data_IF_699791139141
#
_entry.id   IF_699791139141
#
_cell.length_a   1.000
_cell.length_b   1.000
_cell.length_c   1.000
_cell.angle_alpha   90.00
_cell.angle_beta   90.00
_cell.angle_gamma   90.00
#
_symmetry.space_group_name_H-M   'P 1'
#
loop_
_entity.id
_entity.type
_entity.pdbx_description
1 polymer ?
#
# COMPACT_ATOMS: atom_id res chain seq x y z
N UNK A 1 -26.39 3.61 -21.24
CA UNK A 1 -26.53 1.95 -20.58
C UNK A 1 -27.27 2.33 -19.47
N UNK A 2 -27.53 1.00 -18.63
CA UNK A 2 -28.11 1.14 -17.45
C UNK A 2 -26.94 0.03 -17.01
N UNK A 3 -27.47 -0.01 -15.12
CA UNK A 3 -26.66 -0.51 -14.36
C UNK A 3 -26.19 -1.77 -14.67
N UNK A 4 -27.31 -2.50 -14.78
CA UNK A 4 -27.36 -4.06 -15.65
C UNK A 4 -26.69 -4.39 -16.45
N UNK A 5 -26.67 -3.31 -17.55
CA UNK A 5 -25.57 -3.48 -18.52
C UNK A 5 -24.12 -3.17 -18.10
N UNK A 6 -23.94 -2.43 -17.69
CA UNK A 6 -22.48 -1.99 -17.03
C UNK A 6 -21.70 -3.17 -15.89
N UNK A 7 -22.61 -3.51 -15.32
CA UNK A 7 -22.41 -5.16 -14.40
C UNK A 7 -22.31 -6.15 -15.18
N UNK A 8 -22.70 -6.42 -16.33
CA UNK A 8 -22.51 -7.53 -17.64
C UNK A 8 -21.73 -7.38 -18.26
N UNK A 9 -21.55 -6.08 -18.50
CA UNK A 9 -19.67 -5.56 -19.53
C UNK A 9 -18.67 -5.76 -18.39
N UNK A 10 -18.49 -5.14 -17.57
CA UNK A 10 -17.75 -5.63 -16.21
C UNK A 10 -17.37 -6.96 -16.40
N UNK A 11 -18.38 -7.61 -15.85
CA UNK A 11 -17.93 -8.85 -16.11
C UNK A 11 -17.59 -9.95 -16.78
N UNK A 12 -17.94 -9.54 -18.33
CA UNK A 12 -17.63 -10.53 -19.75
C UNK A 12 -16.17 -9.90 -19.69
N UNK A 13 -15.87 -8.61 -19.65
CA UNK A 13 -14.62 -7.82 -19.79
C UNK A 13 -13.59 -9.07 -18.94
N UNK A 14 -13.80 -8.47 -17.51
CA UNK A 14 -13.08 -8.87 -16.44
C UNK A 14 -12.85 -10.59 -16.50
N UNK A 15 -13.71 -11.12 -16.88
CA UNK A 15 -13.50 -12.58 -16.61
C UNK A 15 -13.17 -13.49 -18.14
N UNK A 16 -12.84 -12.22 -19.32
CA UNK A 16 -12.99 -13.58 -20.76
C UNK A 16 -13.91 -14.22 -21.26
N UNK A 17 -15.08 -14.18 -20.31
CA UNK A 17 -16.00 -14.97 -20.79
C UNK A 17 -17.25 -14.95 -20.41
N UNK A 18 -18.38 -15.38 -21.41
CA UNK A 18 -19.19 -15.20 -21.41
C UNK A 18 -20.39 -16.15 -20.11
N UNK A 19 -19.49 -17.38 -20.06
CA UNK A 19 -20.12 -18.87 -19.16
C UNK A 19 -19.34 -18.38 -17.52
N UNK A 20 -18.19 -17.90 -17.23
CA UNK A 20 -17.22 -17.12 -15.90
C UNK A 20 -18.25 -15.80 -15.77
N UNK A 21 -18.82 -14.98 -16.33
CA UNK A 21 -19.82 -14.14 -15.97
C UNK A 21 -20.79 -14.27 -15.47
N UNK A 22 -21.58 -15.19 -15.96
CA UNK A 22 -22.70 -15.74 -15.67
C UNK A 22 -22.36 -16.34 -14.08
N UNK A 23 -21.30 -17.26 -14.04
CA UNK A 23 -21.19 -17.77 -12.53
C UNK A 23 -20.82 -16.04 -11.75
N UNK A 24 -20.26 -15.63 -11.85
CA UNK A 24 -19.76 -14.42 -10.99
C UNK A 24 -21.18 -13.55 -10.72
N UNK A 25 -21.89 -12.99 -11.86
CA UNK A 25 -23.15 -12.39 -11.31
C UNK A 25 -24.04 -13.44 -11.23
N UNK A 26 -23.86 -14.77 -10.69
CA UNK A 26 -24.96 -15.44 -10.11
C UNK A 26 -26.17 -15.57 -10.87
N UNK A 27 -25.91 -15.81 -12.22
CA UNK A 27 -27.16 -15.69 -13.31
C UNK A 27 -26.84 -16.89 -14.54
N UNK A 28 -28.10 -17.00 -15.25
CA UNK A 28 -27.38 -18.00 -16.39
C UNK A 28 -26.70 -17.33 -17.80
N UNK A 29 -26.10 -18.24 -18.69
CA UNK A 29 -25.42 -17.50 -19.25
C UNK A 29 -26.11 -16.96 -20.80
N UNK A 30 -27.41 -17.34 -21.07
CA UNK A 30 -28.30 -16.54 -22.22
C UNK A 30 -28.67 -15.21 -21.37
N UNK A 31 -29.15 -14.97 -20.05
CA UNK A 31 -29.29 -13.85 -19.48
C UNK A 31 -28.13 -12.70 -19.84
N UNK A 32 -26.78 -13.23 -19.66
CA UNK A 32 -25.53 -12.57 -19.98
C UNK A 32 -25.48 -12.20 -21.48
N UNK A 33 -25.49 -13.06 -22.01
CA UNK A 33 -25.89 -12.76 -23.56
C UNK A 33 -26.65 -11.80 -24.45
N UNK A 34 -27.77 -11.69 -23.38
CA UNK A 34 -29.20 -10.77 -24.27
C UNK A 34 -28.74 -9.45 -23.42
N UNK A 35 -28.21 -9.63 -22.03
CA UNK A 35 -28.34 -8.26 -21.49
C UNK A 35 -27.02 -7.32 -22.81
N UNK A 36 -25.99 -7.80 -22.51
CA UNK A 36 -24.76 -7.52 -23.54
C UNK A 36 -25.06 -6.99 -25.07
N UNK A 37 -25.78 -8.03 -25.73
CA UNK A 37 -26.12 -7.66 -27.14
C UNK A 37 -27.52 -6.77 -26.88
N UNK A 38 -27.83 -6.55 -26.43
CA UNK A 38 -28.86 -5.21 -26.19
C UNK A 38 -28.03 -3.77 -26.19
N UNK A 39 -27.10 -4.24 -24.88
CA UNK A 39 -25.97 -3.05 -24.48
C UNK A 39 -25.18 -2.10 -26.36
N UNK A 40 -24.84 -3.58 -26.46
CA UNK A 40 -24.01 -2.98 -28.16
C UNK A 40 -25.21 -2.73 -28.99
N UNK A 41 -26.83 -3.08 -29.12
CA UNK A 41 -27.62 -2.51 -29.97
C UNK A 41 -28.15 -1.18 -29.58
N UNK A 42 -27.82 -1.08 -28.11
CA UNK A 42 -28.41 0.33 -27.41
C UNK A 42 -26.74 1.67 -28.13
N UNK A 43 -25.73 0.80 -28.25
CA UNK A 43 -24.37 1.76 -28.36
C UNK A 43 -24.27 2.13 -30.14
N UNK A 44 -24.40 0.80 -30.38
CA UNK A 44 -24.51 1.13 -32.26
C UNK A 44 -23.04 0.05 -32.60
N UNK A 45 -22.52 -0.36 -31.67
CA UNK A 45 -21.40 -1.08 -31.89
C UNK A 45 -21.22 -1.96 -30.73
N UNK A 46 -19.96 -3.38 -31.79
CA UNK A 46 -19.76 -4.17 -30.70
C UNK A 46 -19.06 -4.42 -29.56
N UNK A 47 -19.08 -4.65 -28.13
CA UNK A 47 -18.24 -4.63 -27.67
C UNK A 47 -17.41 -5.76 -27.45
N UNK A 48 -17.61 -6.87 -27.65
CA UNK A 48 -16.99 -8.38 -28.06
C UNK A 48 -17.07 -8.42 -29.22
N UNK A 49 -15.88 -9.36 -29.80
CA UNK A 49 -15.74 -9.96 -31.17
C UNK A 49 -15.35 -11.42 -30.93
N UNK A 50 -15.79 -12.28 -31.86
CA UNK A 50 -15.18 -13.77 -31.81
C UNK A 50 -14.22 -13.96 -32.79
N UNK A 51 -13.12 -14.39 -32.03
CA UNK A 51 -11.57 -14.87 -33.51
C UNK A 51 -11.47 -16.16 -32.35
N UNK A 52 -11.77 -17.28 -33.86
CA UNK A 52 -10.76 -18.85 -33.34
C UNK A 52 -11.56 -19.07 -32.29
N UNK A 53 -13.12 -18.67 -31.33
CA UNK A 53 -13.34 -19.48 -30.51
C UNK A 53 -13.34 -18.46 -29.45
N UNK A 54 -12.37 -17.64 -29.33
CA UNK A 54 -12.25 -16.49 -28.33
C UNK A 54 -12.98 -15.17 -28.47
N UNK A 55 -13.59 -15.02 -26.85
CA UNK A 55 -14.10 -13.72 -27.07
C UNK A 55 -13.14 -12.69 -26.39
N UNK A 56 -13.19 -12.03 -27.50
CA UNK A 56 -11.77 -10.71 -27.49
C UNK A 56 -12.68 -9.23 -27.45
N UNK A 57 -12.04 -7.98 -26.11
CA UNK A 57 -12.64 -6.80 -26.45
C UNK A 57 -12.61 -6.05 -27.71
N UNK A 58 -12.97 -5.29 -27.97
CA UNK A 58 -12.77 -4.33 -29.12
C UNK A 58 -12.05 -2.94 -28.64
N UNK A 59 -11.61 -2.47 -29.60
CA UNK A 59 -10.70 -1.04 -29.41
C UNK A 59 -11.89 -0.29 -28.21
N UNK A 60 -13.25 0.25 -28.64
CA UNK A 60 -14.59 0.44 -28.45
C UNK A 60 -14.45 0.22 -26.74
N UNK A 61 -14.48 -1.42 -26.74
CA UNK A 61 -14.60 -1.75 -24.95
C UNK A 61 -13.57 -1.65 -24.07
N UNK A 62 -12.15 -1.35 -24.78
CA UNK A 62 -10.95 -1.04 -23.87
C UNK A 62 -11.26 0.40 -23.45
N UNK A 63 -11.45 1.46 -24.19
CA UNK A 63 -11.80 2.27 -23.97
C UNK A 63 -13.02 3.02 -22.91
N UNK A 64 -14.27 1.99 -23.19
CA UNK A 64 -15.29 2.29 -22.62
C UNK A 64 -15.32 1.56 -20.41
N UNK A 65 -13.88 0.63 -20.76
CA UNK A 65 -13.86 -0.35 -19.93
C UNK A 65 -13.39 0.06 -18.57
N UNK A 66 -12.73 1.59 -18.84
CA UNK A 66 -12.15 2.35 -17.59
C UNK A 66 -12.69 3.36 -16.62
N UNK A 67 -13.73 4.10 -17.83
CA UNK A 67 -14.87 4.59 -17.06
C UNK A 67 -15.89 3.31 -16.56
N UNK A 68 -15.87 2.16 -17.24
CA UNK A 68 -17.38 1.20 -16.50
C UNK A 68 -16.24 0.51 -15.31
N UNK A 69 -15.09 0.76 -15.30
CA UNK A 69 -14.48 0.06 -13.73
C UNK A 69 -14.47 1.11 -12.59
N UNK A 70 -14.41 2.40 -12.97
CA UNK A 70 -14.70 3.49 -12.01
C UNK A 70 -16.06 3.47 -11.94
N UNK A 71 -17.33 3.31 -12.77
CA UNK A 71 -18.29 3.64 -12.13
C UNK A 71 -18.51 2.21 -10.83
N UNK A 72 -18.49 1.11 -12.08
CA UNK A 72 -18.54 -0.53 -10.99
C UNK A 72 -17.77 0.07 -9.08
N UNK A 73 -16.74 0.61 -9.34
CA UNK A 73 -15.97 0.95 -7.97
C UNK A 73 -16.85 1.89 -6.96
N UNK A 74 -17.39 2.91 -7.56
CA UNK A 74 -18.63 3.56 -6.79
C UNK A 74 -19.78 2.44 -6.04
N UNK A 75 -19.69 1.63 -7.24
CA UNK A 75 -21.26 0.79 -6.50
C UNK A 75 -20.78 -0.03 -5.59
N UNK A 76 -19.80 -0.53 -5.51
CA UNK A 76 -18.82 -1.48 -4.97
C UNK A 76 -18.71 -0.80 -2.88
N UNK A 77 -18.33 0.48 -3.38
CA UNK A 77 -18.03 1.20 -2.27
C UNK A 77 -19.20 1.65 -1.53
N UNK A 78 -20.13 1.72 -1.98
CA UNK A 78 -21.78 2.28 -1.71
C UNK A 78 -22.27 1.24 -1.31
N UNK A 79 -22.12 -0.47 -1.78
CA UNK A 79 -22.24 -1.48 -0.68
C UNK A 79 -21.36 -2.04 0.09
N UNK A 80 -20.34 -1.49 0.39
CA UNK A 80 -19.48 -1.33 1.26
C UNK A 80 -19.70 -0.78 2.76
N UNK A 81 -20.16 1.17 1.96
CA UNK A 81 -20.56 1.87 3.17
C UNK A 81 -21.92 1.38 4.01
N UNK A 82 -22.49 0.49 3.09
CA UNK A 82 -24.05 -0.01 3.61
C UNK A 82 -24.02 -0.99 4.61
N UNK A 83 -22.69 -1.36 4.37
CA UNK A 83 -22.53 -2.88 5.38
C UNK A 83 -21.91 -2.38 6.59
N UNK A 84 -20.96 -2.05 6.57
CA UNK A 84 -20.06 -0.82 7.62
C UNK A 84 -21.04 -0.20 8.35
N UNK A 85 -22.24 0.62 8.12
CA UNK A 85 -23.19 1.69 8.80
C UNK A 85 -23.79 0.70 9.54
N UNK A 86 -24.13 -0.60 9.76
CA UNK A 86 -25.36 -1.57 9.99
C UNK A 86 -24.34 -2.36 10.95
N UNK A 87 -23.26 -2.22 11.46
CA UNK A 87 -22.70 -2.71 12.62
C UNK A 87 -21.07 -1.86 13.23
N UNK A 88 -21.66 -1.95 14.54
CA UNK A 88 -20.35 -1.13 15.09
C UNK A 88 -19.08 -2.16 15.34
N UNK A 89 -18.91 -3.66 15.51
CA UNK A 89 -18.31 -4.67 15.40
C UNK A 89 -17.99 -5.70 14.57
N UNK A 90 -18.41 -5.65 13.57
CA UNK A 90 -18.35 -5.88 12.12
C UNK A 90 -18.35 -4.85 10.76
N UNK A 91 -16.94 -5.54 10.01
CA UNK A 91 -17.17 -5.03 8.73
C UNK A 91 -15.77 -5.33 8.14
N UNK A 92 -15.23 -4.55 7.34
CA UNK A 92 -13.97 -5.05 5.88
C UNK A 92 -13.22 -3.49 5.86
N UNK A 93 -12.05 -3.61 6.35
CA UNK A 93 -11.12 -2.65 6.35
C UNK A 93 -10.64 -3.42 5.58
N UNK A 94 -9.92 -1.82 4.54
CA UNK A 94 -9.47 -2.13 2.86
C UNK A 94 -8.12 -1.05 3.46
N UNK A 95 -6.63 -1.53 3.63
CA UNK A 95 -5.56 -1.10 4.05
C UNK A 95 -4.20 -0.97 2.99
N UNK A 96 -3.95 -0.03 2.22
CA UNK A 96 -3.02 0.39 1.69
C UNK A 96 -1.85 0.60 2.76
N UNK A 97 -0.51 0.03 2.66
CA UNK A 97 0.65 0.45 3.24
C UNK A 97 1.97 -0.08 2.82
N UNK A 98 3.06 0.95 2.74
CA UNK A 98 4.24 0.64 2.32
C UNK A 98 5.09 -0.45 3.03
N UNK A 99 6.04 -0.79 2.33
CA UNK A 99 6.47 -2.37 2.84
C UNK A 99 7.01 -2.31 4.22
N UNK A 100 7.78 -1.45 4.71
CA UNK A 100 7.97 -1.04 5.95
C UNK A 100 6.80 -1.71 6.80
N UNK A 101 5.61 -1.00 7.00
CA UNK A 101 4.53 -1.17 7.82
C UNK A 101 3.94 -2.71 7.78
N UNK A 102 3.93 -3.20 6.64
CA UNK A 102 3.19 -4.57 6.20
C UNK A 102 3.90 -5.78 6.82
N UNK A 103 5.19 -5.59 7.41
CA UNK A 103 6.27 -6.84 8.15
C UNK A 103 5.91 -7.05 9.22
N UNK A 104 6.04 -5.90 10.34
CA UNK A 104 5.52 -6.12 11.81
C UNK A 104 4.73 -4.89 12.45
N UNK A 105 4.22 -3.70 11.40
CA UNK A 105 3.43 -2.82 12.30
C UNK A 105 1.78 -3.25 12.11
N UNK A 106 1.53 -3.67 11.00
CA UNK A 106 0.06 -4.19 10.58
C UNK A 106 -0.29 -5.36 10.92
N UNK A 107 0.54 -6.51 11.33
CA UNK A 107 -0.12 -7.59 11.52
C UNK A 107 0.05 -7.77 12.92
N UNK A 108 0.99 -6.64 13.40
CA UNK A 108 0.88 -6.66 15.54
C UNK A 108 -0.25 -6.01 15.44
N UNK A 109 -0.91 -4.83 14.97
CA UNK A 109 -1.99 -4.02 15.17
C UNK A 109 -3.05 -4.80 14.74
N UNK A 110 -3.35 -5.66 13.19
CA UNK A 110 -4.72 -6.16 13.21
C UNK A 110 -4.58 -7.81 14.44
N UNK A 111 -3.96 -8.42 15.09
CA UNK A 111 -3.75 -9.23 15.46
C UNK A 111 -4.60 -8.79 16.90
N UNK A 112 -4.27 -7.84 17.67
CA UNK A 112 -4.59 -7.48 18.60
C UNK A 112 -5.90 -6.75 18.62
N UNK A 113 -6.40 -6.20 17.59
CA UNK A 113 -7.55 -4.98 17.31
C UNK A 113 -8.59 -6.58 17.39
N UNK A 114 -8.17 -7.22 16.34
CA UNK A 114 -9.16 -8.58 16.36
C UNK A 114 -9.87 -9.47 17.94
N UNK A 115 -9.00 -9.24 19.04
CA UNK A 115 -9.43 -9.67 19.97
C UNK A 115 -10.60 -9.00 20.79
N UNK A 116 -10.64 -7.92 20.34
CA UNK A 116 -12.55 -7.16 20.52
C UNK A 116 -12.90 -7.01 19.49
N UNK A 117 -12.22 -7.12 18.23
CA UNK A 117 -13.40 -7.07 16.67
C UNK A 117 -13.29 -8.39 15.56
N UNK A 118 -13.64 -9.55 16.24
CA UNK A 118 -13.48 -10.83 15.69
C UNK A 118 -13.81 -11.09 14.59
N UNK A 119 -14.96 -9.99 13.90
CA UNK A 119 -15.75 -10.18 12.97
C UNK A 119 -15.40 -9.45 11.88
N UNK A 120 -14.17 -8.22 12.16
CA UNK A 120 -13.53 -7.42 11.52
C UNK A 120 -12.80 -8.48 10.59
N UNK A 121 -13.08 -7.94 8.69
CA UNK A 121 -11.93 -8.60 7.92
C UNK A 121 -11.05 -7.58 7.26
N UNK A 122 -9.54 -8.03 7.19
CA UNK A 122 -8.71 -7.23 6.47
C UNK A 122 -8.54 -7.74 5.27
N UNK A 123 -8.39 -6.70 4.24
CA UNK A 123 -7.93 -6.58 2.89
C UNK A 123 -6.47 -5.91 3.00
N UNK A 124 -5.43 -6.33 2.79
CA UNK A 124 -4.16 -5.64 2.85
C UNK A 124 -3.42 -5.94 1.40
N UNK A 125 -3.24 -4.23 0.64
CA UNK A 125 -2.66 -4.08 -0.11
C UNK A 125 -1.02 -3.55 0.51
N UNK A 126 0.29 -3.73 -0.33
CA UNK A 126 1.46 -3.31 -0.33
C UNK A 126 1.44 -2.63 -1.21
N UNK A 127 1.79 -1.16 -1.21
CA UNK A 127 1.71 -0.20 -2.33
C UNK A 127 2.62 0.89 -1.89
N UNK A 128 3.51 1.52 -2.47
CA UNK A 128 4.65 2.60 -2.63
C UNK A 128 3.19 3.78 -2.68
N UNK A 129 3.93 5.11 -2.57
CA UNK A 129 3.37 6.13 -2.26
C UNK A 129 2.28 7.00 -3.20
N UNK A 130 2.80 6.73 -4.25
CA UNK A 130 2.11 7.31 -5.81
C UNK A 130 0.75 6.25 -5.95
N UNK A 131 1.26 4.81 -5.48
CA UNK A 131 0.33 3.98 -5.72
C UNK A 131 -0.86 3.98 -4.46
N UNK A 132 -0.27 4.36 -3.76
CA UNK A 132 -1.13 5.10 -2.03
C UNK A 132 -1.94 5.65 -2.84
N UNK A 133 -1.58 6.63 -3.07
CA UNK A 133 -2.86 7.85 -3.21
C UNK A 133 -3.66 7.85 -4.80
N UNK A 134 -3.38 7.12 -5.29
CA UNK A 134 -4.14 6.10 -6.58
C UNK A 134 -5.48 5.57 -6.03
N UNK A 135 -5.12 5.00 -5.37
CA UNK A 135 -5.21 3.16 -4.54
C UNK A 135 -6.51 4.42 -3.48
N UNK A 136 -6.32 5.25 -2.80
CA UNK A 136 -7.49 5.67 -1.99
C UNK A 136 -8.23 7.12 -2.65
N UNK A 137 -7.32 7.67 -3.54
CA UNK A 137 -8.58 8.36 -5.01
C UNK A 137 -9.60 7.77 -5.40
N UNK A 138 -9.20 6.48 -5.94
CA UNK A 138 -9.85 5.50 -6.70
C UNK A 138 -11.20 4.67 -5.42
N UNK A 139 -11.00 4.94 -4.10
CA UNK A 139 -11.43 4.13 -3.24
C UNK A 139 -11.59 2.56 -2.84
N UNK A 140 -10.01 2.11 -3.51
CA UNK A 140 -9.93 0.94 -3.76
C UNK A 140 -9.46 0.27 -2.25
N UNK A 141 -9.01 1.56 -1.35
CA UNK A 141 -8.42 1.01 0.44
C UNK A 141 -9.66 2.37 0.77
N UNK A 142 -9.49 1.93 2.17
CA UNK A 142 -10.43 2.65 3.17
C UNK A 142 -9.21 3.44 3.95
N UNK A 143 -7.69 2.77 4.13
CA UNK A 143 -7.05 3.82 4.73
C UNK A 143 -5.46 3.56 4.49
N UNK A 144 -4.74 4.59 4.58
CA UNK A 144 -3.46 4.13 4.25
C UNK A 144 -2.59 3.96 5.30
N UNK A 145 -1.38 3.70 5.26
CA UNK A 145 -0.10 3.91 6.09
C UNK A 145 1.09 4.35 5.61
N UNK A 146 1.54 5.90 6.23
CA UNK A 146 2.53 5.51 4.84
C UNK A 146 3.68 6.35 5.12
N UNK A 147 5.11 6.65 5.27
CA UNK A 147 5.78 7.91 5.83
C UNK A 147 5.61 9.09 5.04
N UNK A 148 6.20 9.92 5.42
CA UNK A 148 5.16 11.10 4.84
C UNK A 148 4.08 11.59 4.01
N UNK A 149 4.09 12.31 3.41
CA UNK A 149 3.26 12.68 2.53
C UNK A 149 3.10 13.27 1.15
N UNK A 150 2.57 12.50 0.20
CA UNK A 150 2.18 13.82 -1.21
C UNK A 150 1.10 14.52 -0.96
N UNK A 151 1.15 15.89 -0.72
CA UNK A 151 0.21 16.83 -0.70
C UNK A 151 -0.86 16.62 -1.75
N UNK A 152 -2.38 16.27 -1.07
CA UNK A 152 -2.90 16.30 -2.18
C UNK A 152 -4.28 16.70 -1.72
N UNK A 153 -5.28 17.26 -2.07
CA UNK A 153 -6.50 18.40 -1.46
C UNK A 153 -7.64 17.36 -0.98
N UNK A 154 -7.23 15.60 -1.92
CA UNK A 154 -8.42 15.02 -1.86
C UNK A 154 -8.29 13.79 -0.78
N UNK A 155 -7.32 13.65 -0.03
CA UNK A 155 -6.36 13.00 1.03
C UNK A 155 -6.44 13.90 2.69
N UNK A 156 -7.07 13.30 2.99
CA UNK A 156 -6.88 13.80 4.59
C UNK A 156 -5.85 12.93 5.37
N UNK A 157 -4.51 13.45 5.93
CA UNK A 157 -3.79 13.25 6.87
C UNK A 157 -4.03 13.12 8.02
N UNK A 158 -3.62 12.22 9.08
CA UNK A 158 -3.06 11.95 10.09
C UNK A 158 -1.98 11.69 10.85
N UNK A 159 -1.20 12.51 11.47
CA UNK A 159 -0.32 12.19 12.60
C UNK A 159 -0.37 11.23 12.91
N UNK A 160 0.52 10.28 12.58
CA UNK A 160 0.51 8.91 14.16
C UNK A 160 1.77 9.13 15.07
N UNK A 161 2.60 9.32 14.31
CA UNK A 161 4.11 9.29 15.16
C UNK A 161 5.13 10.19 14.48
N UNK A 162 6.36 10.38 15.29
CA UNK A 162 7.32 10.58 14.08
C UNK A 162 8.70 9.67 14.40
N UNK A 163 9.02 8.88 13.42
CA UNK A 163 10.05 8.22 13.51
C UNK A 163 11.34 9.07 13.04
N UNK A 164 12.34 8.29 13.02
CA UNK A 164 13.83 8.24 12.77
C UNK A 164 14.49 7.51 12.01
N UNK A 165 15.24 7.64 11.17
CA UNK A 165 16.86 7.42 10.57
C UNK A 165 17.71 7.00 11.67
N UNK A 166 17.82 4.99 11.31
CA UNK A 166 19.21 4.74 11.97
C UNK A 166 19.95 4.19 11.14
N UNK A 167 20.97 3.78 11.51
CA UNK A 167 22.14 3.07 10.46
C UNK A 167 22.01 1.45 11.14
N UNK A 168 22.40 0.77 9.86
CA UNK A 168 22.22 -0.81 10.63
C UNK A 168 23.57 -0.98 10.04
N UNK A 169 24.05 -2.09 11.01
CA UNK A 169 25.52 -2.58 10.41
C UNK A 169 25.85 -4.09 11.01
N UNK A 170 26.21 -5.07 10.41
CA UNK A 170 26.48 -6.36 10.50
C UNK A 170 26.76 -6.45 12.02
N UNK A 171 26.75 -7.21 12.99
CA UNK A 171 27.07 -7.39 14.34
C UNK A 171 28.19 -7.56 15.14
N UNK A 172 29.47 -7.62 13.71
CA UNK A 172 30.55 -8.30 14.34
C UNK A 172 31.14 -6.80 13.61
N UNK A 173 30.17 -5.68 13.34
CA UNK A 173 30.86 -4.42 12.93
C UNK A 173 31.93 -3.87 13.73
N UNK A 174 32.40 -2.69 13.86
CA UNK A 174 33.68 -2.01 14.21
C UNK A 174 32.62 -0.86 15.23
N UNK A 175 31.85 -0.44 14.85
CA UNK A 175 30.51 0.39 15.77
C UNK A 175 30.40 -0.59 17.49
N UNK A 176 30.49 0.75 17.46
CA UNK A 176 30.12 0.08 19.60
C UNK A 176 28.97 0.33 19.47
N UNK A 177 27.95 -0.78 20.37
CA UNK A 177 26.70 -0.73 20.99
C UNK A 177 26.21 0.56 21.41
N UNK A 178 25.43 1.21 20.93
CA UNK A 178 24.58 2.00 21.37
C UNK A 178 25.37 3.57 20.95
N UNK A 179 26.51 3.66 20.12
CA UNK A 179 27.34 4.60 19.91
C UNK A 179 26.51 5.66 18.89
N UNK A 180 26.50 6.71 18.54
CA UNK A 180 26.09 7.79 17.24
C UNK A 180 26.56 6.92 16.51
N UNK A 181 26.42 7.27 14.97
CA UNK A 181 27.30 7.18 13.77
C UNK A 181 26.91 8.79 12.89
N UNK A 182 27.67 9.33 12.50
CA UNK A 182 27.86 9.92 11.49
C UNK A 182 27.61 9.59 10.31
N UNK A 183 27.57 10.25 9.15
CA UNK A 183 27.83 9.88 7.37
C UNK A 183 29.43 9.54 7.39
N UNK A 184 29.36 10.94 7.66
CA UNK A 184 31.47 10.43 7.62
C UNK A 184 31.54 9.05 7.95
N UNK A 185 31.60 8.84 8.70
CA UNK A 185 31.82 7.43 9.32
C UNK A 185 31.58 5.94 8.88
N UNK A 186 30.66 6.18 7.65
CA UNK A 186 30.24 5.47 6.70
C UNK A 186 30.86 5.31 5.55
N UNK A 187 31.97 6.25 5.00
CA UNK A 187 32.31 6.60 4.00
C UNK A 187 33.43 5.31 3.71
N UNK A 188 34.19 4.88 4.52
CA UNK A 188 34.75 3.49 4.61
C UNK A 188 34.72 2.41 4.81
N UNK A 189 32.97 2.25 4.83
CA UNK A 189 32.64 1.11 4.37
C UNK A 189 31.67 0.48 3.31
N UNK A 190 31.53 -0.22 2.73
CA UNK A 190 30.25 -0.51 1.99
C UNK A 190 29.27 -0.62 2.06
N UNK A 191 28.69 0.20 1.46
CA UNK A 191 27.25 0.83 1.57
C UNK A 191 26.44 0.14 1.07
N UNK A 192 25.22 -0.05 1.50
CA UNK A 192 24.14 -0.69 1.01
C UNK A 192 22.81 0.68 0.66
N UNK A 193 22.88 0.87 -0.72
CA UNK A 193 22.02 2.37 -0.74
C UNK A 193 20.60 2.08 -1.04
N UNK A 194 19.87 2.97 -1.30
CA UNK A 194 18.12 2.73 -1.09
C UNK A 194 18.13 3.56 -2.16
N UNK A 195 16.94 3.44 -3.30
CA UNK A 195 16.46 4.03 -4.60
C UNK A 195 15.62 5.53 -3.82
N UNK A 196 15.79 6.19 -4.17
CA UNK A 196 15.64 8.39 -4.09
C UNK A 196 13.95 7.74 -4.13
N UNK A 197 12.70 6.70 -4.29
CA UNK A 197 11.86 6.35 -4.82
C UNK A 197 10.97 7.00 -3.08
N UNK A 198 10.17 7.44 -3.81
CA UNK A 198 9.19 7.96 -2.48
C UNK A 198 9.82 8.97 -1.34
N UNK A 199 9.19 9.45 -0.35
CA UNK A 199 9.23 10.81 0.52
C UNK A 199 11.13 10.20 1.09
N UNK A 200 10.68 9.10 1.82
CA UNK A 200 11.99 9.18 2.44
C UNK A 200 13.07 8.64 2.27
N UNK A 201 13.56 8.06 0.43
CA UNK A 201 14.22 8.17 -0.01
C UNK A 201 14.98 9.67 -0.67
N UNK A 202 13.70 10.37 -1.04
CA UNK A 202 14.38 11.51 -1.29
C UNK A 202 14.91 12.31 -0.37
N UNK A 203 14.41 12.57 1.04
CA UNK A 203 14.89 12.77 2.49
C UNK A 203 16.18 12.57 2.29
N UNK A 204 16.46 11.37 2.75
CA UNK A 204 17.83 10.32 2.63
C UNK A 204 18.54 11.00 1.71
N UNK A 205 18.45 10.43 0.57
CA UNK A 205 19.25 10.94 -0.68
C UNK A 205 19.96 12.71 -0.61
N UNK A 206 18.84 14.09 -0.01
CA UNK A 206 19.12 14.59 -0.32
C UNK A 206 20.02 15.69 1.13
N UNK A 207 19.70 14.68 2.20
CA UNK A 207 20.84 14.33 3.35
C UNK A 207 21.99 14.01 3.27
N UNK A 208 22.18 12.90 2.37
CA UNK A 208 23.49 12.26 2.03
C UNK A 208 24.78 13.36 0.63
N UNK A 209 23.33 14.15 0.29
CA UNK A 209 23.79 14.59 -1.27
C UNK A 209 24.73 16.00 -0.44
N UNK A 210 23.78 16.37 0.99
CA UNK A 210 24.20 17.78 1.37
C UNK A 210 25.32 17.59 2.34
N UNK A 211 26.08 16.41 2.72
CA UNK A 211 26.77 16.37 3.40
C UNK A 211 28.19 16.38 2.61
N UNK A 212 28.13 16.06 1.62
CA UNK A 212 29.10 15.95 0.19
C UNK A 212 30.21 14.70 0.72
N UNK A 213 29.65 13.37 1.88
CA UNK A 213 30.45 12.36 1.72
C UNK A 213 30.23 11.33 0.94
N UNK A 214 31.37 11.30 -0.19
CA UNK A 214 31.04 10.12 -1.13
C UNK A 214 31.06 8.49 -0.15
N UNK A 215 30.10 7.45 -0.51
CA UNK A 215 29.77 6.58 0.47
C UNK A 215 30.44 5.24 -1.07
N UNK A 216 30.69 4.31 -0.60
CA UNK A 216 31.36 3.07 -1.23
C UNK A 216 29.83 2.35 -1.66
N UNK A 217 29.34 2.52 -2.54
CA UNK A 217 27.61 1.94 -3.09
C UNK A 217 28.24 0.32 -3.69
N UNK A 218 28.08 -0.87 -2.56
CA UNK A 218 27.87 -2.00 -3.30
C UNK A 218 26.73 -2.77 -3.43
N UNK A 219 25.58 -1.79 -2.90
CA UNK A 219 24.04 -2.45 -3.66
C UNK A 219 23.26 -1.57 -3.77
N UNK A 220 22.05 -1.59 -4.31
CA UNK A 220 21.03 -0.65 -4.62
C UNK A 220 19.84 -1.81 -3.78
N UNK A 221 18.80 -0.75 -2.80
CA UNK A 221 17.71 -1.75 -2.71
C UNK A 221 16.84 -0.89 -3.01
N UNK A 222 15.23 -1.15 -3.14
CA UNK A 222 14.37 -1.05 -3.51
C UNK A 222 13.58 -0.70 -1.87
N UNK A 223 13.87 -1.72 -1.14
CA UNK A 223 13.07 -1.65 0.49
C UNK A 223 14.03 -1.81 1.46
N UNK A 224 13.55 -1.24 2.69
CA UNK A 224 14.49 -1.51 3.60
C UNK A 224 14.71 -2.87 4.27
N UNK A 225 13.55 -3.39 4.05
CA UNK A 225 13.66 -4.78 4.26
C UNK A 225 15.02 -5.93 3.64
N UNK A 226 15.20 -5.38 2.05
CA UNK A 226 16.25 -6.05 1.86
C UNK A 226 17.19 -5.55 1.86
N UNK A 227 17.39 -4.24 2.19
CA UNK A 227 18.69 -3.74 2.81
C UNK A 227 19.26 -4.06 3.86
N UNK A 228 18.39 -4.68 5.33
CA UNK A 228 18.74 -5.00 6.32
C UNK A 228 18.73 -6.54 6.34
N UNK A 229 18.45 -7.08 5.22
CA UNK A 229 18.89 -8.55 5.18
C UNK A 229 20.13 -8.42 3.96
N UNK A 230 20.55 -7.60 3.54
CA UNK A 230 22.39 -7.76 2.79
C UNK A 230 22.70 -7.60 3.97
N UNK A 231 22.71 -6.47 4.95
CA UNK A 231 23.68 -6.04 6.27
C UNK A 231 23.53 -7.52 7.20
N UNK A 232 22.74 -7.99 7.66
CA UNK A 232 22.73 -9.30 8.01
C UNK A 232 23.48 -10.41 7.58
N UNK A 233 23.83 -10.20 6.02
CA UNK A 233 24.50 -11.21 5.70
C UNK A 233 25.80 -10.31 5.34
N UNK A 234 26.42 -9.20 5.97
CA UNK A 234 27.50 -8.49 6.22
C UNK A 234 28.40 -8.17 4.76
N UNK A 235 27.03 -7.92 3.86
CA UNK A 235 27.25 -7.52 3.02
C UNK A 235 27.70 -5.50 2.83
N UNK A 236 27.41 -5.18 3.97
CA UNK A 236 27.58 -3.98 4.30
C UNK A 236 27.23 -3.13 5.70
N UNK A 237 27.00 -1.59 5.54
CA UNK A 237 25.83 -0.86 6.40
C UNK A 237 24.83 -0.28 5.60
N UNK A 238 23.52 0.18 6.22
CA UNK A 238 22.60 0.65 5.12
C UNK A 238 22.34 1.96 6.54
N UNK A 239 21.44 3.14 5.26
CA UNK A 239 20.69 4.03 6.76
C UNK A 239 19.42 3.34 6.56
N UNK A 240 18.73 3.00 7.80
CA UNK A 240 17.34 3.08 7.54
C UNK A 240 16.17 3.27 8.30
N UNK A 241 14.79 2.88 8.00
CA UNK A 241 13.34 3.51 8.95
C UNK A 241 13.80 2.82 9.97
N UNK A 242 13.61 3.50 11.40
CA UNK A 242 13.66 2.66 12.69
C UNK A 242 12.37 2.00 12.60
N UNK A 243 11.69 1.71 11.92
CA UNK A 243 10.46 0.48 11.73
C UNK A 243 11.15 -0.36 11.24
N UNK A 244 11.60 -0.73 10.23
CA UNK A 244 12.07 -1.82 9.84
C UNK A 244 13.48 -2.03 10.56
N UNK A 245 14.35 -1.53 11.15
CA UNK A 245 15.54 -1.32 12.03
C UNK A 245 15.12 -2.54 12.94
N UNK A 246 13.59 -1.96 13.74
CA UNK A 246 13.65 -2.69 15.07
C UNK A 246 12.74 -4.32 14.79
N UNK A 247 12.24 -4.43 13.17
CA UNK A 247 11.21 -5.55 13.11
C UNK A 247 12.34 -6.95 12.87
N UNK A 248 11.62 -7.51 13.48
CA UNK A 248 12.15 -9.48 13.91
C UNK A 248 12.39 -9.87 12.36
N UNK A 249 12.20 -9.39 10.66
CA UNK A 249 12.34 -10.28 10.06
C UNK A 249 13.51 -8.92 9.66
N UNK A 250 14.39 -10.04 8.59
CA UNK A 250 15.30 -9.21 7.84
C UNK A 250 16.82 -9.66 8.18
N UNK A 251 16.69 -10.26 9.36
CA UNK A 251 17.57 -10.90 10.26
C UNK A 251 18.04 -9.65 11.62
N UNK A 252 19.51 -10.26 12.11
CA UNK A 252 19.83 -9.56 13.40
C UNK A 252 21.05 -8.64 12.81
N UNK A 253 20.27 -7.10 13.19
CA UNK A 253 21.76 -6.70 12.73
C UNK A 253 22.21 -5.43 14.01
N UNK A 254 23.10 -4.84 14.17
CA UNK A 254 23.66 -3.57 15.20
C UNK A 254 22.70 -2.13 14.94
N UNK A 255 21.71 -1.81 15.23
CA UNK A 255 20.84 -0.73 15.35
C UNK A 255 21.53 0.60 16.25
N UNK A 256 22.02 1.60 15.50
CA UNK A 256 22.90 2.71 15.97
C UNK A 256 21.59 4.22 15.43
N UNK A 257 21.93 4.99 16.26
CA UNK A 257 21.71 5.97 16.01
C UNK A 257 22.44 7.13 15.44
N UNK A 258 21.52 7.41 14.14
CA UNK A 258 22.20 8.12 13.03
C UNK A 258 22.38 9.70 13.74
N UNK A 259 23.53 10.69 13.37
CA UNK A 259 23.87 11.78 13.72
C UNK A 259 24.22 12.64 12.43
N UNK A 260 23.98 14.21 12.46
CA UNK A 260 22.63 14.37 13.09
C UNK A 260 21.27 13.71 12.78
N UNK A 261 20.42 13.82 14.23
CA UNK A 261 19.22 13.22 13.82
C UNK A 261 18.65 13.18 12.65
N UNK A 262 17.63 12.65 12.00
CA UNK A 262 17.18 12.89 10.89
C UNK A 262 15.83 12.42 11.21
N UNK A 263 14.72 12.91 11.02
CA UNK A 263 13.28 12.75 11.55
C UNK A 263 12.30 12.43 10.03
N UNK A 264 11.14 12.08 9.98
CA UNK A 264 10.09 11.71 9.51
C UNK A 264 8.95 11.64 9.92
N UNK A 265 7.76 11.62 9.22
CA UNK A 265 5.87 11.58 9.83
C UNK A 265 6.20 10.24 9.68
N UNK A 266 5.14 9.76 10.55
CA UNK A 266 4.48 8.27 10.25
C UNK A 266 2.99 8.59 10.18
N UNK A 267 2.27 8.85 8.56
CA UNK A 267 1.31 9.08 8.80
C UNK A 267 -0.10 7.78 8.79
N UNK A 268 -1.71 8.02 9.24
CA UNK A 268 -2.49 7.23 8.42
C UNK A 268 -3.22 8.42 7.25
N UNK A 269 -3.64 7.61 6.30
CA UNK A 269 -4.10 8.62 5.14
C UNK A 269 -5.05 7.85 4.88
N UNK A 270 -6.38 8.65 4.09
CA UNK A 270 -8.02 8.47 3.85
C UNK A 270 -8.43 9.36 2.60
N UNK A 271 -9.50 9.38 2.53
CA UNK A 271 -10.29 10.16 1.55
C UNK A 271 -10.90 10.86 2.46
N UNK A 272 -10.47 12.79 1.83
CA UNK A 272 -11.25 13.61 2.11
C UNK A 272 -12.72 13.66 2.11
N UNK A 273 -13.32 13.35 1.08
CA UNK A 273 -14.90 13.39 0.90
C UNK A 273 -15.57 12.33 1.34
N UNK A 274 -14.89 11.41 2.01
CA UNK A 274 -15.75 10.51 2.27
C UNK A 274 -15.31 9.88 4.57
N UNK A 275 -16.06 10.22 4.92
CA UNK A 275 -15.68 10.20 6.70
C UNK A 275 -15.57 8.20 6.74
N UNK A 276 -14.86 7.93 7.92
CA UNK A 276 -14.07 6.86 8.24
C UNK A 276 -15.58 5.90 8.44
N UNK A 277 -15.66 4.32 8.44
CA UNK A 277 -16.75 4.16 9.62
C UNK A 277 -16.24 3.90 10.87
N UNK A 278 -16.88 4.08 11.76
CA UNK A 278 -16.51 3.81 12.80
C UNK A 278 -15.73 2.78 13.40
N UNK A 279 -15.86 1.15 12.74
CA UNK A 279 -14.28 0.16 12.92
C UNK A 279 -12.88 1.07 12.00
N UNK A 280 -13.12 1.56 11.11
CA UNK A 280 -11.83 2.10 10.71
C UNK A 280 -11.11 3.15 11.62
N UNK A 281 -12.33 4.18 11.78
CA UNK A 281 -11.69 5.02 12.53
C UNK A 281 -10.70 4.67 14.47
N UNK A 282 -11.84 3.41 14.90
CA UNK A 282 -11.40 3.07 15.87
C UNK A 282 -10.42 1.99 15.44
N UNK A 283 -9.96 1.50 14.52
CA UNK A 283 -8.37 1.22 13.86
C UNK A 283 -7.52 1.84 13.66
N UNK A 284 -7.95 2.91 13.21
CA UNK A 284 -6.53 3.80 12.98
C UNK A 284 -6.34 4.38 14.55
N UNK A 285 -6.88 4.75 15.41
CA UNK A 285 -6.65 5.23 16.85
C UNK A 285 -6.15 3.87 17.39
N UNK A 286 -6.18 2.35 17.37
CA UNK A 286 -5.71 1.36 17.61
C UNK A 286 -4.16 1.28 16.97
N UNK A 287 -3.64 1.77 15.87
CA UNK A 287 -2.52 1.56 14.85
C UNK A 287 -1.83 2.90 15.76
N UNK A 288 -2.19 3.24 15.95
CA UNK A 288 -1.28 4.87 16.35
C UNK A 288 -1.13 4.70 17.71
N UNK A 289 -1.71 3.90 17.98
CA UNK A 289 -1.07 3.51 20.02
C UNK A 289 -0.23 2.09 19.61
N UNK A 290 -0.34 1.27 18.74
CA UNK A 290 0.48 0.66 18.40
C UNK A 290 1.71 0.88 17.49
N UNK A 291 1.64 2.27 16.93
CA UNK A 291 3.23 2.66 16.51
C UNK A 291 3.80 3.50 17.46
N UNK A 292 2.90 4.09 18.35
CA UNK A 292 3.68 5.07 19.68
C UNK A 292 4.09 3.89 20.06
N UNK A 293 3.57 2.96 20.83
CA UNK A 293 4.51 1.89 21.42
C UNK A 293 5.82 1.09 20.86
N UNK A 294 5.10 0.80 19.71
CA UNK A 294 7.06 0.05 19.25
C UNK A 294 7.91 0.37 18.84
N UNK A 295 7.63 2.38 18.75
CA UNK A 295 8.90 3.50 18.60
C UNK A 295 9.50 3.54 20.27
N UNK A 296 9.07 3.36 21.17
CA UNK A 296 9.17 3.65 22.39
C UNK A 296 10.57 2.70 23.25
#
# INVERSE_FOLDING_TARGET
MRLRQIEVFHAVYTSGSMTNAAAMLNVSQPSVSKVLAHAEQQLGYQLFERNKGKLLPTPEAHQLFGHVADVYRDIDRLRHLAKNLRVTSSGRIRIASTPAFGVEILPRTIASFRENHKHTVFEIETLHLEEINNALLESRVDVALAFDSISNPGIEEQLLAKGRFVVLAPLDSKFKHGASVSIDQLADQPFIGLNNRGPLGRLLSTHLATSGVELDIVAWSETYHVAKALVACGAGVTIADEITARSSAGGDVRVLPLEPTLEFDIKAMHLSSTPLSIVTNSFVDHLRDTVVNFLR
#
